data_IF_054012757634
#
_entry.id   IF_054012757634
#
_cell.length_a   1.000
_cell.length_b   1.000
_cell.length_c   1.000
_cell.angle_alpha   90.00
_cell.angle_beta   90.00
_cell.angle_gamma   90.00
#
_symmetry.space_group_name_H-M   'P 1'
#
loop_
_entity.id
_entity.type
_entity.pdbx_description
1 polymer ?
#
# COMPACT_ATOMS: atom_id res chain seq x y z
N UNK A 1 15.97 0.29 -9.26
CA UNK A 1 15.04 0.88 -10.38
C UNK A 1 15.87 0.25 -11.77
N UNK A 2 15.44 -0.15 -12.63
CA UNK A 2 15.24 -1.28 -13.38
C UNK A 2 14.99 0.37 -14.55
N UNK A 3 14.75 1.26 -15.12
CA UNK A 3 15.09 2.04 -15.56
C UNK A 3 14.88 3.42 -15.22
N UNK A 4 15.99 4.65 -15.42
CA UNK A 4 16.56 6.12 -14.86
C UNK A 4 14.50 6.28 -14.44
N UNK A 5 15.16 7.40 -13.52
CA UNK A 5 13.87 8.21 -12.99
C UNK A 5 14.05 9.20 -14.32
N UNK A 6 12.26 10.03 -14.06
CA UNK A 6 13.02 10.95 -14.83
C UNK A 6 13.68 12.36 -13.96
N UNK A 7 14.10 13.25 -14.67
CA UNK A 7 14.34 14.52 -14.21
C UNK A 7 14.07 14.72 -12.69
N UNK A 8 14.91 15.87 -11.78
CA UNK A 8 14.10 16.01 -11.11
C UNK A 8 14.68 17.54 -10.80
N UNK A 9 13.92 18.67 -11.00
CA UNK A 9 12.47 18.73 -11.39
C UNK A 9 12.52 17.65 -12.84
N UNK A 10 10.76 17.38 -13.14
CA UNK A 10 10.61 16.90 -14.21
C UNK A 10 10.69 18.23 -15.81
N UNK A 11 10.98 17.55 -16.70
CA UNK A 11 11.24 18.25 -17.28
C UNK A 11 9.46 17.97 -18.42
N UNK A 12 8.92 19.18 -18.80
CA UNK A 12 8.20 18.99 -19.28
C UNK A 12 7.39 19.46 -20.87
N UNK A 13 6.98 18.55 -21.94
CA UNK A 13 7.01 19.39 -23.00
C UNK A 13 5.35 20.25 -23.53
N UNK A 14 4.43 20.05 -23.04
CA UNK A 14 3.49 19.92 -22.90
C UNK A 14 2.63 20.79 -21.66
N UNK A 15 1.47 21.99 -21.67
CA UNK A 15 1.24 22.26 -20.59
C UNK A 15 -0.17 21.50 -19.75
N UNK A 16 -0.18 20.85 -20.17
CA UNK A 16 -0.89 18.93 -19.99
C UNK A 16 -0.24 18.45 -19.06
N UNK A 17 1.03 17.91 -19.50
CA UNK A 17 2.19 17.45 -18.57
C UNK A 17 2.29 18.39 -17.06
N UNK A 18 2.96 19.86 -17.62
CA UNK A 18 3.10 21.05 -16.61
C UNK A 18 2.13 20.32 -15.34
N UNK A 19 1.20 21.03 -15.80
CA UNK A 19 -0.25 20.70 -15.03
C UNK A 19 -0.17 19.18 -13.88
N UNK A 20 0.17 18.17 -14.38
CA UNK A 20 0.08 16.94 -13.89
C UNK A 20 1.61 17.06 -13.00
N UNK A 21 2.54 17.27 -12.84
CA UNK A 21 3.39 17.47 -12.80
C UNK A 21 3.17 18.57 -11.39
N UNK A 22 2.95 19.74 -11.43
CA UNK A 22 2.17 20.50 -10.47
C UNK A 22 0.92 19.64 -9.67
N UNK A 23 0.02 19.43 -10.14
CA UNK A 23 -0.74 18.13 -9.16
C UNK A 23 -0.11 17.23 -7.98
N UNK A 24 0.96 16.95 -8.47
CA UNK A 24 1.71 15.64 -7.67
C UNK A 24 2.42 16.12 -6.71
N UNK A 25 2.83 17.68 -7.23
CA UNK A 25 4.32 18.33 -6.40
C UNK A 25 3.18 18.80 -5.31
N UNK A 26 2.10 19.91 -5.52
CA UNK A 26 1.21 20.42 -4.52
C UNK A 26 0.71 19.06 -3.14
N UNK A 27 0.33 17.95 -4.18
CA UNK A 27 0.12 16.67 -2.72
C UNK A 27 1.37 16.45 -1.90
N UNK A 28 2.65 16.29 -2.11
CA UNK A 28 3.71 16.28 -1.74
C UNK A 28 4.05 17.26 -0.62
N UNK A 29 3.75 18.59 -1.29
CA UNK A 29 4.15 19.63 -0.17
C UNK A 29 3.95 19.39 1.02
N UNK A 30 5.48 19.90 1.87
CA UNK A 30 6.09 20.03 1.81
C UNK A 30 7.46 19.23 1.20
N UNK A 31 6.66 18.12 1.29
CA UNK A 31 7.78 16.96 1.06
C UNK A 31 8.21 16.93 -0.62
N UNK A 32 9.92 16.40 -1.38
CA UNK A 32 10.05 16.57 -2.63
C UNK A 32 9.27 15.65 -2.97
N UNK A 33 9.24 15.44 -4.45
CA UNK A 33 8.99 14.24 -5.06
C UNK A 33 9.74 12.96 -4.90
N UNK A 34 8.95 11.59 -4.71
CA UNK A 34 9.71 10.43 -4.09
C UNK A 34 9.92 9.43 -5.43
N UNK A 35 10.89 8.78 -5.37
CA UNK A 35 11.23 7.77 -6.30
C UNK A 35 9.90 7.12 -7.22
N UNK A 36 8.76 6.82 -6.47
CA UNK A 36 7.35 6.68 -7.16
C UNK A 36 7.20 7.60 -7.96
N UNK A 37 6.88 8.66 -7.35
CA UNK A 37 6.86 9.51 -8.43
C UNK A 37 7.42 10.28 -9.36
N UNK A 38 8.48 9.91 -9.58
CA UNK A 38 9.36 9.96 -10.93
C UNK A 38 10.08 8.79 -11.63
N UNK A 39 9.40 7.47 -11.02
CA UNK A 39 8.73 6.61 -12.29
C UNK A 39 7.68 6.55 -12.87
N UNK A 40 6.63 7.15 -11.87
CA UNK A 40 5.39 7.50 -12.90
C UNK A 40 5.29 8.38 -14.08
N UNK A 41 6.42 9.53 -13.68
CA UNK A 41 6.16 10.69 -14.48
C UNK A 41 6.56 10.51 -15.73
N UNK A 42 7.73 9.13 -16.08
CA UNK A 42 7.48 8.90 -17.44
C UNK A 42 6.41 8.67 -18.64
N UNK A 43 5.39 8.37 -17.82
CA UNK A 43 3.81 8.50 -18.69
C UNK A 43 3.16 9.54 -17.92
N UNK A 44 3.01 10.66 -17.51
CA UNK A 44 2.22 11.69 -17.12
C UNK A 44 0.69 11.48 -16.59
N UNK A 45 0.09 10.85 -18.18
CA UNK A 45 -1.69 10.15 -17.79
C UNK A 45 -1.71 9.65 -17.08
N UNK A 46 -0.94 8.46 -16.57
CA UNK A 46 -0.88 7.30 -15.86
C UNK A 46 -0.83 7.58 -14.58
N UNK A 47 0.67 8.63 -13.90
CA UNK A 47 0.53 9.51 -13.04
C UNK A 47 -0.64 10.18 -12.80
N UNK A 48 -1.19 10.73 -13.31
CA UNK A 48 -2.37 11.78 -13.14
C UNK A 48 -3.19 10.48 -12.41
N UNK A 49 -3.91 9.75 -13.24
CA UNK A 49 -4.82 8.86 -12.75
C UNK A 49 -4.73 7.82 -11.66
N UNK A 50 -3.27 7.35 -11.51
CA UNK A 50 -2.70 7.06 -9.94
C UNK A 50 -2.70 7.80 -9.24
N UNK A 51 -2.13 9.43 -9.27
CA UNK A 51 -2.58 10.15 -8.47
C UNK A 51 -3.72 10.42 -7.74
N UNK A 52 -5.10 10.38 -8.76
CA UNK A 52 -6.55 10.63 -8.44
C UNK A 52 -7.15 9.04 -7.73
N UNK A 53 -6.57 8.54 -7.60
CA UNK A 53 -7.80 7.20 -7.62
C UNK A 53 -6.69 6.28 -6.50
N UNK A 54 -5.61 6.23 -6.25
CA UNK A 54 -4.68 6.40 -4.75
C UNK A 54 -5.11 7.78 -3.63
N UNK A 55 -4.74 8.43 -4.68
CA UNK A 55 -5.92 9.83 -3.44
C UNK A 55 -6.97 9.17 -2.30
N UNK A 56 -7.56 8.82 -3.54
CA UNK A 56 -8.97 8.20 -2.89
C UNK A 56 -9.19 7.75 -1.96
N UNK A 57 -8.44 6.48 -2.65
CA UNK A 57 -8.09 5.05 -1.50
C UNK A 57 -7.18 5.60 0.20
N UNK A 58 -6.40 6.48 0.08
CA UNK A 58 -5.46 7.31 1.22
C UNK A 58 -6.28 7.62 2.16
N UNK A 59 -7.51 8.79 1.61
CA UNK A 59 -8.43 9.94 2.36
C UNK A 59 -9.46 9.88 2.06
N UNK A 60 -10.12 9.45 0.97
CA UNK A 60 -11.85 9.39 0.94
C UNK A 60 -12.48 8.22 1.33
N UNK A 61 -11.57 7.28 1.52
CA UNK A 61 -12.70 6.05 2.07
C UNK A 61 -12.96 6.56 4.06
N UNK A 62 -13.61 5.28 4.50
CA UNK A 62 -14.09 5.09 5.61
C UNK A 62 -13.35 4.61 6.68
N UNK A 63 -12.60 3.70 6.01
CA UNK A 63 -11.71 2.81 6.69
C UNK A 63 -10.55 3.96 8.06
N UNK A 64 -10.77 3.29 9.19
CA UNK A 64 -9.28 3.56 10.26
C UNK A 64 -8.08 3.17 9.65
N UNK A 65 -7.30 4.21 10.06
CA UNK A 65 -5.71 3.91 9.57
C UNK A 65 -5.32 2.64 9.82
N UNK A 66 -5.42 2.33 11.50
CA UNK A 66 -5.20 0.90 11.52
C UNK A 66 -5.18 -0.48 10.35
N UNK A 67 -6.52 -0.37 10.35
CA UNK A 67 -7.22 -1.65 9.25
C UNK A 67 -6.86 -1.06 7.86
N UNK A 68 -6.23 0.38 7.66
CA UNK A 68 -5.86 0.62 5.73
C UNK A 68 -4.88 0.44 6.08
N UNK A 69 -3.75 0.48 6.51
CA UNK A 69 -2.49 0.26 6.62
C UNK A 69 -1.95 -0.85 7.16
N UNK A 70 -2.79 -1.57 7.47
CA UNK A 70 -2.70 -3.22 7.74
C UNK A 70 -2.73 -3.72 6.67
N UNK A 71 -3.64 -3.46 5.94
CA UNK A 71 -4.19 -4.17 4.70
C UNK A 71 -3.20 -3.73 3.79
N UNK A 72 -2.45 -2.39 3.55
CA UNK A 72 -1.42 -2.34 2.66
C UNK A 72 0.08 -2.88 2.99
N UNK A 73 0.17 -2.93 4.36
CA UNK A 73 1.58 -3.88 4.89
C UNK A 73 1.70 -5.59 4.62
N UNK A 74 0.51 -5.85 4.67
CA UNK A 74 0.31 -7.49 4.35
C UNK A 74 0.33 -7.74 2.94
N UNK A 75 -0.38 -6.57 2.19
CA UNK A 75 -0.11 -6.60 0.51
C UNK A 75 1.75 -6.81 0.30
N UNK A 76 2.48 -5.87 1.49
CA UNK A 76 3.71 -5.20 0.72
C UNK A 76 4.26 -6.36 1.01
N UNK A 77 4.31 -7.10 2.18
CA UNK A 77 4.73 -8.63 3.03
C UNK A 77 4.56 -9.80 2.30
N UNK A 78 3.54 -9.73 2.10
CA UNK A 78 3.44 -10.83 0.58
C UNK A 78 4.08 -10.79 -0.58
N UNK A 79 4.11 -9.66 -1.44
CA UNK A 79 4.79 -9.34 -2.29
C UNK A 79 6.36 -9.03 -2.51
N UNK A 80 6.41 -9.05 -1.57
CA UNK A 80 8.20 -8.46 -1.22
C UNK A 80 7.92 -7.06 -1.31
N UNK A 81 7.40 -6.13 -1.73
CA UNK A 81 7.28 -4.91 -2.44
C UNK A 81 7.35 -3.79 -0.92
N UNK A 82 9.11 -4.21 -0.91
CA UNK A 82 9.69 -3.20 0.59
C UNK A 82 9.63 -1.74 0.49
N UNK A 83 9.66 -1.37 -0.99
CA UNK A 83 9.44 0.46 -1.31
C UNK A 83 7.92 0.73 -0.04
N UNK A 84 6.65 0.11 -0.40
CA UNK A 84 5.74 -0.05 0.01
C UNK A 84 5.66 -0.26 1.45
N UNK A 85 6.21 -1.30 1.82
CA UNK A 85 6.37 -1.67 3.43
C UNK A 85 6.62 -0.44 4.03
N UNK A 86 8.09 0.29 3.55
CA UNK A 86 8.96 1.29 4.35
C UNK A 86 7.97 2.41 4.70
N UNK A 87 6.67 3.30 3.66
CA UNK A 87 6.02 4.01 3.83
C UNK A 87 4.95 3.61 4.66
N UNK A 88 4.90 2.51 4.59
CA UNK A 88 3.19 2.30 5.45
C UNK A 88 3.32 1.62 6.73
N UNK A 89 4.08 0.78 7.11
CA UNK A 89 4.81 0.07 8.12
C UNK A 89 4.49 1.23 9.53
N UNK A 90 5.31 2.62 9.57
CA UNK A 90 4.85 3.36 10.34
C UNK A 90 3.73 3.93 10.37
N UNK A 91 3.12 4.25 9.71
CA UNK A 91 1.55 4.69 9.46
C UNK A 91 0.67 3.61 10.01
N UNK A 92 0.75 2.25 10.03
CA UNK A 92 -0.05 1.31 10.83
C UNK A 92 0.34 1.34 12.03
N UNK A 93 1.70 2.13 12.69
CA UNK A 93 2.00 1.92 14.11
C UNK A 93 1.49 2.85 14.67
N UNK A 94 1.45 4.29 13.63
CA UNK A 94 1.27 5.24 14.29
C UNK A 94 -0.59 5.44 14.21
N UNK A 95 -1.12 4.52 13.30
CA UNK A 95 -2.27 4.42 13.60
C UNK A 95 -2.85 3.18 14.51
N UNK A 96 -2.25 2.65 15.19
CA UNK A 96 -2.32 1.83 16.68
C UNK A 96 -2.09 0.36 16.43
N UNK A 97 -1.86 -0.07 15.40
CA UNK A 97 -1.59 -1.16 14.89
C UNK A 97 0.29 -1.21 15.95
N UNK A 98 0.06 -2.00 17.27
CA UNK A 98 1.37 -2.55 17.52
C UNK A 98 2.50 -3.37 16.79
N UNK A 99 4.01 -2.88 17.51
CA UNK A 99 4.83 -3.59 16.91
C UNK A 99 5.01 -5.08 16.73
N UNK A 100 4.78 -5.50 17.74
CA UNK A 100 4.34 -7.03 18.02
C UNK A 100 3.42 -8.00 17.18
N UNK A 101 2.28 -7.03 16.97
CA UNK A 101 1.33 -7.13 15.63
C UNK A 101 2.05 -7.10 14.43
N UNK A 102 2.74 -5.99 14.08
CA UNK A 102 3.38 -5.71 12.49
C UNK A 102 4.80 -7.09 12.16
N UNK A 103 4.99 -8.03 13.61
CA UNK A 103 5.74 -8.91 13.21
C UNK A 103 4.85 -10.15 12.76
N UNK A 104 3.89 -10.05 13.30
CA UNK A 104 2.44 -11.06 12.46
C UNK A 104 2.38 -10.73 10.78
N UNK A 105 2.67 -9.52 10.89
CA UNK A 105 1.82 -8.80 9.24
C UNK A 105 3.24 -9.37 8.28
N UNK A 106 4.72 -9.17 8.84
CA UNK A 106 5.09 -9.53 7.55
C UNK A 106 5.98 -10.36 7.54
N UNK A 107 4.82 -11.87 8.51
CA UNK A 107 5.38 -13.11 8.99
C UNK A 107 5.15 -13.71 7.74
N UNK A 108 6.06 -14.60 6.71
CA UNK A 108 5.84 -15.45 5.59
C UNK A 108 4.63 -15.99 5.65
N UNK A 109 4.23 -17.43 6.90
CA UNK A 109 2.51 -17.19 6.97
C UNK A 109 2.12 -16.96 8.12
N UNK A 110 0.65 -16.40 8.01
CA UNK A 110 -0.26 -16.14 9.22
C UNK A 110 -0.28 -17.52 10.10
N UNK A 111 -0.26 -17.19 11.34
CA UNK A 111 -1.08 -17.92 12.28
C UNK A 111 -2.65 -18.36 11.64
N UNK A 112 -2.79 -19.95 12.10
CA UNK A 112 -4.26 -20.83 12.06
C UNK A 112 -5.48 -20.10 12.39
N UNK A 113 -4.91 -19.39 13.88
CA UNK A 113 -5.81 -18.86 14.61
C UNK A 113 -5.17 -17.40 15.39
N UNK A 114 -5.77 -16.40 15.21
CA UNK A 114 -5.84 -15.08 15.74
C UNK A 114 -5.10 -14.86 17.40
N UNK A 115 -4.43 -14.22 17.07
CA UNK A 115 -3.03 -13.87 18.23
C UNK A 115 -3.73 -12.75 18.78
N UNK A 116 -4.84 -13.35 19.55
CA UNK A 116 -6.22 -12.57 20.15
C UNK A 116 -5.54 -11.27 21.31
N UNK A 117 -4.05 -11.19 21.78
CA UNK A 117 -3.32 -10.41 22.30
C UNK A 117 -3.08 -9.38 21.28
N UNK A 118 -2.23 -9.57 20.12
CA UNK A 118 -1.95 -8.70 19.10
C UNK A 118 -2.66 -7.75 18.40
N UNK A 119 -3.63 -8.52 17.73
CA UNK A 119 -4.61 -8.12 16.84
C UNK A 119 -6.26 -8.39 17.26
N UNK A 120 -7.44 -7.30 17.15
CA UNK A 120 -8.88 -7.30 17.71
C UNK A 120 -9.14 -8.27 16.37
N UNK A 121 -10.49 -8.29 16.23
CA UNK A 121 -11.17 -8.89 15.47
C UNK A 121 -11.17 -8.17 14.11
N UNK A 122 -11.74 -6.65 13.97
CA UNK A 122 -11.67 -6.59 12.88
C UNK A 122 -10.19 -5.95 12.02
N UNK A 123 -9.09 -6.44 12.97
CA UNK A 123 -7.56 -6.11 12.50
C UNK A 123 -7.08 -7.58 11.91
N UNK A 124 -7.46 -8.86 12.53
CA UNK A 124 -7.79 -9.97 12.19
C UNK A 124 -8.26 -10.35 10.51
N UNK A 125 -9.38 -9.68 10.29
CA UNK A 125 -10.32 -10.06 9.86
C UNK A 125 -10.13 -9.39 8.18
N UNK A 126 -9.44 -8.03 8.15
CA UNK A 126 -9.04 -7.52 7.17
C UNK A 126 -7.38 -8.72 7.02
N UNK A 127 -6.19 -8.99 7.88
CA UNK A 127 -5.16 -9.36 7.61
C UNK A 127 -5.15 -10.33 6.63
N UNK A 128 -6.44 -11.67 7.62
CA UNK A 128 -7.00 -12.49 6.79
C UNK A 128 -7.29 -12.47 5.14
N UNK A 129 -7.76 -11.68 4.85
CA UNK A 129 -8.76 -11.33 3.41
C UNK A 129 -7.65 -10.12 2.75
N UNK A 130 -6.49 -9.47 3.23
CA UNK A 130 -6.10 -9.54 2.27
C UNK A 130 -4.71 -9.90 2.15
N UNK A 131 -4.52 -11.35 2.82
CA UNK A 131 -3.74 -12.04 2.33
C UNK A 131 -3.97 -12.93 1.70
N UNK A 132 -5.16 -13.44 1.61
CA UNK A 132 -5.83 -14.56 0.72
C UNK A 132 -6.32 -13.97 -1.05
N UNK A 133 -6.72 -12.83 -1.10
CA UNK A 133 -7.04 -11.85 -2.08
C UNK A 133 -5.69 -11.53 -2.95
N UNK A 134 -4.58 -11.42 -2.18
CA UNK A 134 -3.34 -11.30 -2.39
C UNK A 134 -2.26 -12.41 -2.63
N UNK A 135 -2.33 -13.34 -2.34
CA UNK A 135 -1.73 -15.30 -2.49
C UNK A 135 -2.29 -15.42 -3.61
N UNK A 136 -3.60 -15.26 -3.43
CA UNK A 136 -4.50 -16.75 -4.11
C UNK A 136 -5.93 -15.96 -5.10
N UNK A 137 -5.89 -14.89 -5.18
CA UNK A 137 -6.75 -13.98 -5.63
C UNK A 137 -8.59 -14.25 -5.25
N UNK A 138 -8.53 -15.46 -5.17
CA UNK A 138 -9.90 -15.93 -5.22
C UNK A 138 -9.90 -15.59 -3.19
N UNK A 139 -11.11 -15.14 -3.00
CA UNK A 139 -11.20 -15.31 -1.04
C UNK A 139 -11.84 -16.36 -0.84
N UNK A 140 -11.39 -17.27 0.12
CA UNK A 140 -12.34 -17.93 0.74
C UNK A 140 -13.46 -17.83 1.09
N UNK A 141 -14.46 -18.50 1.31
CA UNK A 141 -16.21 -17.97 1.68
C UNK A 141 -15.97 -18.11 3.25
N UNK A 142 -15.00 -19.05 3.80
CA UNK A 142 -14.85 -18.46 5.60
C UNK A 142 -14.22 -17.15 5.93
N UNK A 143 -13.22 -16.62 5.13
CA UNK A 143 -12.64 -15.38 5.11
C UNK A 143 -13.58 -14.48 5.35
N UNK A 144 -13.90 -14.55 3.94
CA UNK A 144 -15.15 -13.18 3.75
C UNK A 144 -16.14 -13.04 4.67
N UNK A 145 -17.00 -14.57 5.11
CA UNK A 145 -17.82 -14.22 6.33
C UNK A 145 -17.23 -13.58 7.21
N UNK A 146 -15.72 -13.76 7.84
CA UNK A 146 -14.89 -12.64 8.81
C UNK A 146 -15.20 -11.43 8.61
N UNK A 147 -14.55 -10.95 7.23
CA UNK A 147 -15.35 -9.60 6.96
C UNK A 147 -16.50 -8.89 7.15
N UNK A 148 -17.39 -10.00 6.52
CA UNK A 148 -18.72 -9.44 6.76
C UNK A 148 -19.33 -9.54 7.62
N UNK A 149 -18.55 -10.31 9.47
CA UNK A 149 -19.16 -10.10 10.45
C UNK A 149 -18.77 -8.96 11.15
N UNK A 150 -17.93 -8.09 10.62
CA UNK A 150 -17.68 -6.93 11.36
C UNK A 150 -17.85 -5.58 10.24
N UNK A 151 -18.02 -5.66 9.17
CA UNK A 151 -17.89 -4.73 8.29
C UNK A 151 -19.39 -4.15 7.56
N UNK A 152 -19.63 -3.51 7.23
CA UNK A 152 -20.99 -3.16 5.86
C UNK A 152 -19.87 -3.26 4.50
N UNK A 153 -21.26 -3.33 3.54
CA UNK A 153 -21.28 -3.13 2.53
C UNK A 153 -20.22 -2.11 1.89
N UNK A 154 -20.07 -0.98 2.39
CA UNK A 154 -18.98 0.42 2.21
C UNK A 154 -17.71 -0.13 2.67
N UNK A 155 -17.83 -0.59 3.59
CA UNK A 155 -16.21 -0.83 4.07
C UNK A 155 -15.97 -1.92 3.58
N UNK A 156 -16.70 -3.04 3.39
CA UNK A 156 -16.27 -4.25 2.47
C UNK A 156 -15.77 -4.26 1.50
N UNK A 157 -16.03 -3.08 0.43
CA UNK A 157 -16.34 -1.95 -0.92
C UNK A 157 -14.28 -1.90 -0.65
N UNK A 158 -14.06 -0.89 0.36
CA UNK A 158 -12.86 -0.07 0.72
C UNK A 158 -11.84 -1.37 1.24
N UNK A 159 -12.44 -2.24 2.07
CA UNK A 159 -11.38 -2.95 2.07
C UNK A 159 -10.71 -3.82 0.77
N UNK A 160 -11.26 -3.88 -0.11
CA UNK A 160 -11.25 -4.67 -1.21
C UNK A 160 -10.80 -3.79 -2.45
N UNK A 161 -11.00 -2.59 -2.32
CA UNK A 161 -10.26 -1.53 -3.17
C UNK A 161 -9.23 -1.30 -2.86
N UNK A 162 -8.63 -1.07 -1.58
CA UNK A 162 -7.50 -0.90 -0.73
C UNK A 162 -6.67 -2.08 -0.96
N UNK A 163 -7.05 -3.11 -1.06
CA UNK A 163 -6.16 -4.46 -1.46
C UNK A 163 -6.03 -4.88 -2.97
N UNK A 164 -6.38 -4.45 -3.74
CA UNK A 164 -6.76 -4.72 -5.44
C UNK A 164 -5.30 -3.10 -5.48
N UNK A 165 -5.93 -1.78 -4.88
CA UNK A 165 -4.89 -0.74 -5.41
C UNK A 165 -3.53 -1.40 -4.48
N UNK A 166 -3.25 -1.86 -3.78
CA UNK A 166 -1.66 -1.83 -3.21
C UNK A 166 -1.26 -3.05 -4.13
N UNK A 167 -2.20 -3.79 -4.41
CA UNK A 167 -1.57 -5.24 -5.19
C UNK A 167 -1.07 -4.40 -6.36
N UNK A 168 -1.46 -3.32 -7.10
CA UNK A 168 -1.39 -2.92 -8.55
C UNK A 168 0.30 -1.89 -8.14
N UNK A 169 0.00 -1.56 -7.10
CA UNK A 169 0.95 -0.24 -6.25
C UNK A 169 2.62 -1.76 -6.24
N UNK A 170 2.44 -2.44 -5.43
CA UNK A 170 3.42 -3.51 -5.21
C UNK A 170 3.96 -4.14 -6.85
N UNK A 171 2.89 -4.44 -7.27
CA UNK A 171 3.51 -5.09 -8.51
C UNK A 171 3.89 -3.82 -9.82
N UNK A 172 3.47 -2.78 -9.83
CA UNK A 172 4.45 -1.90 -10.12
C UNK A 172 6.05 -1.81 -9.65
N UNK A 173 5.85 -1.39 -8.26
CA UNK A 173 7.20 -1.19 -7.60
C UNK A 173 7.76 -2.96 -7.81
N UNK A 174 7.49 -3.66 -7.29
CA UNK A 174 8.99 -4.86 -7.57
C UNK A 174 8.99 -4.98 -9.19
N UNK A 175 8.43 -5.07 -10.28
CA UNK A 175 8.79 -5.10 -11.35
C UNK A 175 9.92 -4.38 -12.17
N UNK A 176 9.52 -3.04 -11.71
CA UNK A 176 10.62 -1.93 -12.12
C UNK A 176 11.77 -1.85 -10.84
N UNK A 177 11.78 -2.40 -9.58
CA UNK A 177 12.96 -2.03 -8.49
C UNK A 177 12.44 -0.57 -8.25
N UNK A 178 11.56 -0.45 -8.11
CA UNK A 178 11.18 1.44 -7.51
C UNK A 178 11.89 1.48 -5.69
N UNK A 179 12.52 3.08 -6.21
CA UNK A 179 13.18 2.81 -4.79
C UNK A 179 14.74 1.77 -4.11
N UNK A 180 15.07 0.91 -5.53
CA UNK A 180 15.98 -0.30 -5.23
C UNK A 180 16.28 -1.11 -3.99
N UNK A 181 14.50 -1.56 -3.76
CA UNK A 181 14.62 -2.42 -2.54
C UNK A 181 14.58 -3.41 -2.35
N UNK A 182 14.19 -4.16 -4.03
CA UNK A 182 14.29 -5.43 -4.24
C UNK A 182 15.02 -6.37 -3.38
N UNK A 183 15.93 -5.93 -2.96
CA UNK A 183 17.55 -6.63 -2.26
C UNK A 183 17.18 -6.65 -0.87
N UNK A 184 16.74 -5.96 -0.51
CA UNK A 184 16.34 -5.90 1.21
C UNK A 184 15.31 -6.60 1.79
N UNK A 185 14.86 -6.33 3.17
CA UNK A 185 13.99 -6.92 3.70
C UNK A 185 13.20 -5.83 4.51
N UNK A 186 11.98 -6.59 5.09
CA UNK A 186 10.70 -5.70 5.80
C UNK A 186 11.95 -5.21 6.49
N UNK A 187 12.71 -5.33 8.05
CA UNK A 187 13.41 -4.89 9.02
C UNK A 187 15.06 -3.70 8.11
N UNK A 188 14.96 -4.09 7.23
CA UNK A 188 16.24 -3.29 6.73
C UNK A 188 15.42 -1.66 6.17
N UNK A 189 14.30 -1.54 6.29
CA UNK A 189 13.80 -0.28 5.63
C UNK A 189 13.76 0.64 6.66
N UNK A 190 13.76 0.31 8.17
CA UNK A 190 13.53 1.32 9.36
C UNK A 190 14.83 2.21 9.20
N UNK A 191 16.40 2.17 8.35
CA UNK A 191 17.50 2.98 8.35
C UNK A 191 17.37 4.02 6.89
N UNK A 192 16.71 4.74 6.40
CA UNK A 192 17.41 5.74 5.58
C UNK A 192 16.26 7.61 5.85
#
# INVERSE_FOLDING_TARGET
MKIPYVSNPPETTTPEDAAIVARIQARRSPRPLIPLDLALLHAPPVADGWNSFLGAIRTRTSLPDDLRELAICRVAACNKAWFEWAHHAPLAVQGGVSSAAMDVVKAEALPEARPAALLNDKQWAVLKYADEMTRHVQVEDEVFKLVRAHFDDRETVEITATVSAYNCVSRFLVALDVGEKNGTGPDDVAAH
#
